data_IF_971835177896
#
_entry.id   IF_971835177896
#
_cell.length_a   1.000
_cell.length_b   1.000
_cell.length_c   1.000
_cell.angle_alpha   90.00
_cell.angle_beta   90.00
_cell.angle_gamma   90.00
#
_symmetry.space_group_name_H-M   'P 1'
#
loop_
_entity.id
_entity.type
_entity.pdbx_description
1 polymer ?
#
# COMPACT_ATOMS: atom_id res chain seq x y z
N UNK A 1 -26.82 19.82 23.42
CA UNK A 1 -27.31 21.20 21.74
C UNK A 1 -25.63 21.13 21.43
N UNK A 2 -24.90 20.49 21.30
CA UNK A 2 -23.70 20.12 20.82
C UNK A 2 -23.60 21.41 19.58
N UNK A 3 -22.70 22.44 20.10
CA UNK A 3 -22.48 23.85 19.08
C UNK A 3 -21.43 23.16 17.66
N UNK A 4 -21.35 23.18 16.81
CA UNK A 4 -20.47 22.92 15.67
C UNK A 4 -19.43 24.02 15.52
N UNK A 5 -17.88 23.64 15.62
CA UNK A 5 -17.25 24.79 15.71
C UNK A 5 -16.82 24.91 14.15
N UNK A 6 -17.22 26.02 13.33
CA UNK A 6 -16.94 26.16 12.11
C UNK A 6 -15.32 27.18 12.32
N UNK A 7 -14.86 26.18 11.37
CA UNK A 7 -13.19 27.09 11.78
C UNK A 7 -13.51 27.96 10.33
N UNK A 8 -13.07 29.13 9.95
CA UNK A 8 -12.55 29.57 9.04
C UNK A 8 -11.67 29.78 8.44
N UNK A 9 -11.29 28.67 7.27
CA UNK A 9 -10.20 28.58 6.32
C UNK A 9 -9.64 29.61 5.23
N UNK A 10 -8.78 30.89 6.06
CA UNK A 10 -8.25 32.08 5.31
C UNK A 10 -7.04 32.00 5.28
N UNK A 11 -6.17 31.20 4.44
CA UNK A 11 -4.73 31.12 4.42
C UNK A 11 -4.70 32.52 3.41
N UNK A 12 -4.19 33.46 3.31
CA UNK A 12 -3.77 34.33 2.58
C UNK A 12 -2.01 34.35 2.69
N UNK A 13 -1.22 33.88 1.80
CA UNK A 13 0.17 34.07 2.02
C UNK A 13 0.51 34.38 0.71
N UNK A 14 1.19 35.86 0.78
CA UNK A 14 1.65 36.54 -0.36
C UNK A 14 2.64 36.23 -0.38
N UNK A 15 3.73 35.56 -1.42
CA UNK A 15 4.90 35.64 -1.49
C UNK A 15 5.40 36.03 -2.85
N UNK A 16 5.88 37.17 -2.09
CA UNK A 16 6.98 37.95 -3.21
C UNK A 16 8.20 37.87 -3.23
N UNK A 17 8.72 37.24 -4.73
CA UNK A 17 10.08 37.13 -5.00
C UNK A 17 10.71 37.75 -6.63
N UNK A 18 11.14 38.29 -6.25
CA UNK A 18 12.28 38.57 -7.46
C UNK A 18 13.21 37.76 -7.37
N UNK A 19 14.29 37.37 -8.22
CA UNK A 19 15.12 36.64 -8.40
C UNK A 19 15.85 35.60 -7.82
N UNK A 20 15.89 34.46 -8.83
CA UNK A 20 17.32 33.69 -8.97
C UNK A 20 17.01 32.62 -10.34
N UNK A 21 18.12 32.49 -11.14
CA UNK A 21 18.27 31.65 -11.93
C UNK A 21 18.01 32.67 -13.35
N UNK A 22 19.04 33.09 -13.90
CA UNK A 22 18.82 33.19 -15.47
C UNK A 22 18.92 32.52 -16.27
N UNK A 23 17.67 32.54 -17.36
CA UNK A 23 17.58 31.53 -18.45
C UNK A 23 16.48 32.22 -18.96
N UNK A 24 16.28 32.39 -19.92
CA UNK A 24 15.02 32.57 -21.01
C UNK A 24 14.15 31.72 -21.26
N UNK A 25 13.36 31.35 -20.11
CA UNK A 25 12.09 30.51 -20.09
C UNK A 25 11.13 31.23 -19.80
N UNK A 26 9.90 31.47 -20.60
CA UNK A 26 8.78 32.55 -20.49
C UNK A 26 8.05 32.47 -19.15
N UNK A 27 8.13 33.61 -18.21
CA UNK A 27 8.03 33.47 -17.16
C UNK A 27 6.23 33.43 -16.38
N UNK A 28 5.46 33.36 -17.15
CA UNK A 28 4.23 32.64 -17.50
C UNK A 28 4.25 31.23 -17.30
N UNK A 29 5.09 30.39 -18.10
CA UNK A 29 4.92 29.15 -18.57
C UNK A 29 5.52 28.68 -16.75
N UNK A 30 6.72 29.39 -16.10
CA UNK A 30 6.99 28.64 -14.43
C UNK A 30 5.67 29.04 -13.63
N UNK A 31 4.94 30.53 -13.87
CA UNK A 31 3.87 30.98 -13.07
C UNK A 31 2.86 29.50 -13.04
N UNK A 32 2.61 29.30 -14.01
CA UNK A 32 1.40 28.20 -14.70
C UNK A 32 1.97 26.78 -13.71
N UNK A 33 3.36 26.46 -14.16
CA UNK A 33 3.78 25.09 -13.39
C UNK A 33 3.38 24.98 -12.16
N UNK A 34 4.25 26.56 -11.04
CA UNK A 34 3.97 26.37 -9.87
C UNK A 34 2.71 26.26 -9.35
N UNK A 35 1.93 26.87 -9.89
CA UNK A 35 0.27 27.16 -9.63
C UNK A 35 -0.04 25.88 -9.86
N UNK A 36 0.42 25.19 -10.67
CA UNK A 36 -0.18 23.53 -10.69
C UNK A 36 0.75 22.91 -9.73
N UNK A 37 2.13 22.55 -9.47
CA UNK A 37 2.40 22.06 -8.29
C UNK A 37 1.87 22.40 -6.85
N UNK A 38 1.69 24.26 -6.56
CA UNK A 38 0.99 24.25 -5.29
C UNK A 38 -0.74 23.83 -5.15
N UNK A 39 -0.85 23.81 -6.29
CA UNK A 39 -2.72 23.14 -6.09
C UNK A 39 -2.58 21.74 -6.10
N UNK A 40 -1.91 20.62 -6.89
CA UNK A 40 -1.45 19.55 -6.22
C UNK A 40 -0.95 19.22 -4.81
N UNK A 41 -0.01 19.62 -4.42
CA UNK A 41 0.34 19.58 -2.86
C UNK A 41 -0.74 20.04 -1.92
N UNK A 42 -1.56 20.89 -2.00
CA UNK A 42 -2.78 21.34 -1.06
C UNK A 42 -3.98 20.01 -1.56
N UNK A 43 -3.48 19.76 -2.55
CA UNK A 43 -4.93 18.61 -2.79
C UNK A 43 -4.40 17.38 -1.94
N UNK A 44 -3.26 17.21 -1.79
CA UNK A 44 -2.76 15.96 -1.21
C UNK A 44 -2.74 16.23 0.42
N UNK A 45 -2.51 17.49 0.52
CA UNK A 45 -2.63 17.51 2.31
C UNK A 45 -3.96 17.65 2.30
N UNK A 46 -5.15 17.90 1.96
CA UNK A 46 -6.29 17.99 2.32
C UNK A 46 -6.83 16.51 2.21
N UNK A 47 -6.41 15.50 1.00
CA UNK A 47 -7.01 14.21 1.36
C UNK A 47 -5.97 13.41 2.23
N UNK A 48 -5.03 13.89 2.96
CA UNK A 48 -4.49 13.22 3.94
C UNK A 48 -5.14 13.65 4.81
N UNK A 49 -5.59 14.90 5.32
CA UNK A 49 -6.44 15.75 6.22
C UNK A 49 -7.76 15.08 6.03
N UNK A 50 -8.50 14.63 5.66
CA UNK A 50 -9.74 13.88 5.27
C UNK A 50 -9.42 12.80 5.41
N UNK A 51 -8.71 12.08 5.21
CA UNK A 51 -8.22 10.27 5.26
C UNK A 51 -8.28 10.07 6.84
N UNK A 52 -7.34 11.62 7.98
CA UNK A 52 -7.30 11.41 9.30
C UNK A 52 -7.88 11.30 9.74
N UNK A 53 -9.35 11.80 9.68
CA UNK A 53 -10.32 11.84 10.37
C UNK A 53 -11.34 10.83 10.05
N UNK A 54 -11.18 10.02 8.84
CA UNK A 54 -11.64 8.50 8.56
C UNK A 54 -11.00 7.45 9.57
N UNK A 55 -9.72 7.76 9.18
CA UNK A 55 -9.11 6.34 10.11
C UNK A 55 -9.14 6.66 11.63
N UNK A 56 -9.70 7.69 12.27
CA UNK A 56 -9.61 7.67 13.31
C UNK A 56 -10.78 7.05 14.07
N UNK A 57 -11.68 7.63 12.55
CA UNK A 57 -13.06 5.89 13.19
C UNK A 57 -12.65 4.71 13.12
N UNK A 58 -12.00 4.23 12.66
CA UNK A 58 -11.56 3.11 12.54
C UNK A 58 -10.72 1.95 13.39
N UNK A 59 -9.80 3.14 14.14
CA UNK A 59 -8.83 3.01 14.98
C UNK A 59 -9.10 2.40 16.10
N UNK A 60 -8.61 0.95 16.35
CA UNK A 60 -8.50 0.10 17.18
C UNK A 60 -7.41 0.31 18.08
N UNK A 61 -7.92 -0.14 19.68
CA UNK A 61 -7.08 0.13 20.55
C UNK A 61 -5.44 -0.58 20.15
N UNK A 62 -4.43 0.34 20.46
CA UNK A 62 -3.26 -0.35 19.55
C UNK A 62 -2.76 -1.60 20.32
N UNK A 63 -2.22 -2.79 19.27
CA UNK A 63 -1.76 -3.99 19.99
C UNK A 63 -0.81 -3.68 21.24
N UNK A 64 -1.06 -4.52 22.36
CA UNK A 64 0.36 -3.86 23.48
C UNK A 64 1.07 -5.54 23.59
N UNK A 65 0.81 -6.59 22.82
CA UNK A 65 0.99 -7.71 22.92
C UNK A 65 1.84 -8.32 21.87
N UNK A 66 3.54 -8.70 22.23
CA UNK A 66 4.40 -8.74 20.90
C UNK A 66 4.39 -10.42 20.68
N UNK A 67 4.27 -10.42 19.26
CA UNK A 67 4.34 -12.27 18.77
C UNK A 67 5.49 -12.59 18.66
N UNK A 68 6.41 -13.08 19.22
CA UNK A 68 7.52 -13.27 18.29
C UNK A 68 8.11 -14.68 17.89
N UNK A 69 7.73 -14.32 16.77
CA UNK A 69 8.06 -15.48 15.34
C UNK A 69 7.14 -15.98 14.97
N UNK A 70 6.08 -14.88 14.57
CA UNK A 70 4.21 -15.32 14.65
C UNK A 70 4.16 -15.91 13.17
N UNK A 71 5.24 -15.32 12.19
CA UNK A 71 5.46 -16.21 10.72
C UNK A 71 5.51 -17.18 10.72
N UNK A 72 6.69 -17.92 11.64
CA UNK A 72 6.50 -19.66 11.70
C UNK A 72 5.42 -20.47 11.81
N UNK A 73 4.48 -19.76 13.05
CA UNK A 73 3.20 -20.29 12.94
C UNK A 73 2.21 -19.96 11.53
N UNK A 74 2.34 -19.11 10.74
CA UNK A 74 1.75 -19.26 9.54
C UNK A 74 2.14 -20.43 8.27
N UNK A 75 0.80 -20.75 8.02
CA UNK A 75 1.07 -21.60 6.79
C UNK A 75 0.31 -21.12 5.54
N UNK A 76 1.08 -20.54 4.91
CA UNK A 76 0.89 -19.53 3.53
C UNK A 76 -0.09 -20.25 2.50
N UNK A 77 -0.11 -21.82 2.56
CA UNK A 77 -1.51 -22.32 1.71
C UNK A 77 -2.62 -21.98 2.76
N UNK A 78 -2.94 -21.64 3.99
CA UNK A 78 -3.92 -21.23 4.20
C UNK A 78 -4.36 -19.47 4.46
N UNK A 79 -3.28 -18.98 4.20
CA UNK A 79 -3.43 -17.32 4.23
C UNK A 79 -4.96 -17.24 3.67
N UNK A 80 -5.36 -17.41 2.65
CA UNK A 80 -6.51 -16.64 2.37
C UNK A 80 -7.50 -16.95 3.08
N UNK A 81 -7.76 -18.25 3.47
CA UNK A 81 -8.78 -18.96 4.40
C UNK A 81 -8.42 -18.00 6.18
N UNK A 82 -7.67 -17.95 6.05
CA UNK A 82 -7.27 -17.21 8.04
C UNK A 82 -7.79 -15.85 7.73
N UNK A 83 -7.24 -15.34 6.96
CA UNK A 83 -7.73 -13.70 6.36
C UNK A 83 -8.95 -13.45 6.49
N UNK A 84 -9.68 -14.50 5.52
CA UNK A 84 -11.08 -14.21 5.32
C UNK A 84 -11.71 -14.65 6.64
N UNK A 85 -11.63 -15.30 7.84
CA UNK A 85 -11.90 -16.07 8.97
C UNK A 85 -11.19 -14.44 9.97
N UNK A 86 -10.30 -14.24 10.10
CA UNK A 86 -10.38 -12.82 10.45
C UNK A 86 -10.79 -11.75 10.19
N UNK A 87 -10.97 -11.36 8.79
CA UNK A 87 -12.17 -10.60 8.26
C UNK A 87 -13.52 -10.47 8.84
N UNK A 88 -14.14 -11.67 8.84
CA UNK A 88 -15.80 -12.42 9.76
C UNK A 88 -15.58 -11.78 11.07
N UNK A 89 -14.23 -12.38 11.83
CA UNK A 89 -14.24 -12.04 13.69
C UNK A 89 -14.09 -10.36 13.89
N UNK A 90 -13.46 -10.09 12.66
CA UNK A 90 -13.37 -8.51 13.08
C UNK A 90 -15.20 -7.57 12.46
N UNK A 91 -15.93 -8.11 11.81
CA UNK A 91 -17.34 -7.63 11.67
C UNK A 91 -18.01 -8.16 12.48
N UNK A 92 -18.18 -9.36 13.13
CA UNK A 92 -18.69 -10.22 14.04
C UNK A 92 -18.40 -9.43 15.70
N UNK A 93 -17.49 -9.00 15.43
CA UNK A 93 -16.40 -8.25 17.01
C UNK A 93 -16.11 -6.66 16.56
N UNK A 94 -16.74 -5.58 16.05
CA UNK A 94 -16.24 -4.34 15.68
C UNK A 94 -15.66 -3.69 17.01
N UNK A 95 -15.65 -3.55 18.27
CA UNK A 95 -14.79 -3.33 19.34
C UNK A 95 -13.68 -4.16 19.81
N UNK A 96 -13.56 -5.36 19.34
CA UNK A 96 -12.01 -6.19 19.80
C UNK A 96 -10.85 -5.53 19.53
N UNK A 97 -10.38 -5.23 20.66
CA UNK A 97 -8.49 -4.68 20.61
C UNK A 97 -8.10 -5.41 19.20
N UNK A 98 -6.52 -4.67 19.20
CA UNK A 98 -5.38 -5.08 17.85
C UNK A 98 -5.53 -6.70 18.82
N UNK A 99 -5.05 -6.80 20.14
CA UNK A 99 -4.39 -7.65 21.00
C UNK A 99 -5.38 -8.76 20.97
N UNK A 100 -6.88 -9.12 20.77
CA UNK A 100 -7.98 -9.84 20.63
C UNK A 100 -8.03 -10.37 19.07
N UNK A 101 -7.77 -9.40 17.93
CA UNK A 101 -7.57 -9.72 16.98
C UNK A 101 -6.13 -11.17 16.69
N UNK A 102 -5.09 -10.17 16.90
CA UNK A 102 -4.13 -11.06 16.93
C UNK A 102 -3.97 -12.81 17.77
N UNK A 103 -4.95 -12.74 19.03
CA UNK A 103 -4.57 -14.11 19.79
C UNK A 103 -5.81 -14.64 18.56
N UNK A 104 -6.72 -14.15 18.25
CA UNK A 104 -7.65 -14.99 17.25
C UNK A 104 -6.88 -15.63 16.14
N UNK A 105 -6.44 -14.82 15.35
CA UNK A 105 -5.22 -15.08 14.69
C UNK A 105 -4.15 -15.97 14.82
N UNK A 106 -3.89 -16.55 15.73
CA UNK A 106 -2.28 -16.97 16.35
C UNK A 106 -3.13 -18.76 16.58
N UNK A 107 -4.51 -18.46 16.73
CA UNK A 107 -5.71 -19.69 17.27
C UNK A 107 -5.96 -20.25 15.70
N UNK A 108 -5.93 -19.59 14.68
CA UNK A 108 -6.25 -19.54 13.16
C UNK A 108 -4.98 -20.55 12.37
N UNK A 109 -3.72 -20.03 12.85
CA UNK A 109 -2.61 -20.55 12.63
C UNK A 109 -2.51 -21.86 13.40
N UNK A 110 -2.45 -22.43 14.42
CA UNK A 110 -2.65 -23.30 15.29
C UNK A 110 -3.65 -24.68 14.70
N UNK A 111 -4.65 -23.98 13.91
CA UNK A 111 -5.96 -24.76 13.70
C UNK A 111 -5.57 -25.24 12.30
N UNK A 112 -4.76 -24.16 11.04
CA UNK A 112 -4.92 -24.41 9.97
C UNK A 112 -3.46 -25.57 9.91
N UNK A 113 -2.28 -25.17 10.84
CA UNK A 113 -1.34 -26.29 11.03
C UNK A 113 -1.23 -27.23 11.07
N UNK A 114 -2.35 -27.52 12.31
CA UNK A 114 -2.29 -29.27 12.20
C UNK A 114 -3.69 -29.94 11.15
N UNK A 115 -4.10 -29.08 10.18
CA UNK A 115 -4.52 -30.21 9.23
C UNK A 115 -3.70 -30.15 7.92
N UNK A 116 -2.28 -29.72 8.34
CA UNK A 116 -1.16 -30.29 7.57
C UNK A 116 -0.06 -30.64 8.09
N UNK A 117 -0.50 -31.58 9.24
CA UNK A 117 0.37 -32.48 9.44
C UNK A 117 0.85 -33.63 8.96
N UNK A 118 -0.21 -34.02 7.68
CA UNK A 118 -0.26 -35.43 7.20
C UNK A 118 -0.13 -35.01 5.32
N UNK A 119 0.07 -33.89 5.17
CA UNK A 119 0.13 -33.57 3.29
C UNK A 119 1.04 -33.35 3.49
N UNK A 120 1.87 -33.91 1.70
CA UNK A 120 3.05 -33.72 1.23
C UNK A 120 2.57 -32.38 0.19
N UNK A 121 3.40 -31.44 0.63
CA UNK A 121 3.78 -30.23 0.05
C UNK A 121 3.18 -30.16 -1.04
N UNK A 122 2.28 -29.85 -1.21
CA UNK A 122 1.78 -29.70 -2.27
C UNK A 122 2.47 -27.95 -3.01
N UNK A 123 3.10 -27.87 -3.70
CA UNK A 123 3.81 -26.39 -3.93
C UNK A 123 3.14 -25.77 -5.13
N UNK A 124 1.87 -26.21 -5.49
CA UNK A 124 0.89 -25.97 -6.58
C UNK A 124 -0.24 -25.12 -6.06
N UNK A 125 -0.45 -25.30 -4.58
CA UNK A 125 -1.45 -24.23 -3.75
C UNK A 125 -0.52 -23.05 -3.01
N UNK A 126 0.92 -23.61 -2.82
CA UNK A 126 1.09 -22.35 -2.19
C UNK A 126 1.23 -21.11 -3.06
N UNK A 127 1.17 -19.98 -2.17
CA UNK A 127 1.49 -18.05 -2.68
C UNK A 127 2.89 -18.44 -3.44
N UNK A 128 3.18 -18.87 -4.33
CA UNK A 128 3.92 -18.36 -5.02
C UNK A 128 3.39 -17.82 -6.45
N UNK A 129 2.96 -16.28 -5.66
CA UNK A 129 2.92 -15.02 -6.29
C UNK A 129 3.98 -14.41 -6.17
N UNK A 130 4.66 -14.02 -7.35
CA UNK A 130 6.24 -13.77 -7.63
C UNK A 130 6.71 -12.15 -6.49
N UNK A 131 5.53 -11.74 -5.58
CA UNK A 131 5.54 -10.68 -4.65
C UNK A 131 6.68 -11.12 -3.50
N UNK A 132 6.06 -12.30 -2.95
CA UNK A 132 7.43 -13.27 -1.63
C UNK A 132 7.94 -14.20 -1.80
N UNK A 133 9.20 -14.45 -1.95
CA UNK A 133 9.60 -15.40 -1.76
C UNK A 133 9.21 -16.56 -0.46
N UNK A 134 8.71 -17.75 -1.23
CA UNK A 134 7.83 -18.66 0.08
C UNK A 134 8.95 -20.04 -0.21
N UNK A 135 9.52 -20.26 1.49
CA UNK A 135 10.34 -20.96 1.51
C UNK A 135 9.96 -21.96 2.83
N UNK A 136 9.23 -23.33 2.39
CA UNK A 136 8.79 -24.05 3.47
C UNK A 136 7.33 -23.99 3.76
N UNK A 137 6.57 -23.20 3.32
CA UNK A 137 5.47 -23.05 3.33
C UNK A 137 4.85 -21.04 4.45
N UNK A 138 6.76 -20.30 4.10
CA UNK A 138 6.61 -19.58 5.03
C UNK A 138 6.70 -18.18 3.75
N UNK A 139 6.40 -17.01 3.93
CA UNK A 139 6.55 -15.95 3.42
C UNK A 139 8.31 -15.72 4.06
N UNK A 140 9.41 -15.15 3.09
CA UNK A 140 10.43 -14.90 3.70
C UNK A 140 10.35 -13.65 3.81
N UNK A 141 9.68 -12.77 5.22
CA UNK A 141 10.45 -11.85 5.68
C UNK A 141 11.41 -11.37 5.52
N UNK A 142 11.94 -9.62 5.28
CA UNK A 142 13.29 -8.66 6.02
C UNK A 142 12.84 -8.37 7.60
N UNK A 143 13.94 -8.38 8.06
CA UNK A 143 14.31 -8.06 9.48
C UNK A 143 12.84 -7.17 9.99
N UNK A 144 12.91 -5.92 9.27
CA UNK A 144 12.14 -4.61 9.57
C UNK A 144 10.56 -5.47 9.28
N UNK A 145 9.94 -6.21 8.51
CA UNK A 145 8.66 -6.61 7.91
C UNK A 145 8.63 -7.32 9.65
N UNK A 146 9.52 -8.71 9.60
CA UNK A 146 9.45 -9.93 10.37
C UNK A 146 8.93 -9.40 11.87
N UNK A 147 9.72 -8.16 12.42
CA UNK A 147 9.53 -6.81 13.70
C UNK A 147 8.34 -6.64 13.65
N UNK A 148 7.48 -5.86 12.50
CA UNK A 148 5.96 -5.83 12.57
C UNK A 148 5.28 -6.52 12.58
N UNK A 149 5.43 -7.76 11.69
CA UNK A 149 4.63 -8.87 11.62
C UNK A 149 4.34 -9.26 13.25
N UNK A 150 5.26 -9.46 13.85
CA UNK A 150 6.23 -9.53 15.58
C UNK A 150 5.07 -8.83 16.43
N UNK A 151 4.91 -7.95 16.04
CA UNK A 151 4.35 -6.78 16.75
C UNK A 151 2.50 -6.96 16.69
N UNK A 152 1.99 -7.21 15.36
CA UNK A 152 0.67 -7.36 14.72
C UNK A 152 0.58 -8.16 13.76
N UNK A 153 0.87 -9.84 13.84
CA UNK A 153 0.56 -10.61 12.71
C UNK A 153 -0.64 -10.84 12.10
N UNK A 154 -1.91 -10.64 12.93
CA UNK A 154 -2.93 -10.53 12.37
C UNK A 154 -2.87 -9.36 10.78
N UNK A 155 -2.39 -8.16 11.07
CA UNK A 155 -2.06 -7.07 10.21
C UNK A 155 -0.71 -7.50 9.20
N UNK A 156 -0.29 -7.89 9.49
CA UNK A 156 1.08 -8.74 8.50
C UNK A 156 1.11 -10.10 7.62
N UNK A 157 -0.41 -10.56 8.32
CA UNK A 157 -1.13 -11.61 7.27
C UNK A 157 -1.62 -10.80 6.39
N UNK A 158 -2.77 -9.94 6.61
CA UNK A 158 -3.50 -9.38 5.52
C UNK A 158 -2.36 -8.17 4.57
N UNK A 159 -1.27 -7.92 5.07
CA UNK A 159 -0.92 -7.19 4.41
C UNK A 159 0.36 -8.62 2.76
N UNK A 160 0.86 -8.99 3.77
CA UNK A 160 1.13 -10.42 2.34
C UNK A 160 -0.44 -11.07 1.62
N UNK A 161 -0.93 -10.73 1.98
CA UNK A 161 -2.77 -10.96 1.42
C UNK A 161 -2.48 -9.62 0.08
N UNK A 162 -2.47 -8.52 1.10
CA UNK A 162 -2.72 -7.63 -0.42
C UNK A 162 -1.53 -7.70 -1.35
N UNK A 163 -0.14 -8.30 -0.58
CA UNK A 163 0.71 -8.48 -2.08
C UNK A 163 0.12 -9.10 -2.90
N UNK A 164 -0.22 -10.11 -2.62
CA UNK A 164 -1.28 -11.25 -3.95
C UNK A 164 -1.68 -10.57 -4.22
N UNK A 165 -2.89 -9.90 -3.80
CA UNK A 165 -4.07 -9.41 -4.33
C UNK A 165 -4.26 -8.13 -5.48
N UNK A 166 -2.65 -7.29 -5.12
CA UNK A 166 -1.96 -6.61 -6.41
C UNK A 166 -1.11 -7.62 -7.41
N UNK A 167 -0.27 -8.13 -7.03
CA UNK A 167 0.32 -8.90 -8.02
C UNK A 167 -1.02 -9.72 -9.08
N UNK A 168 -1.95 -10.25 -8.62
CA UNK A 168 -3.30 -11.07 -9.19
C UNK A 168 -4.13 -10.17 -9.99
N UNK A 169 -4.19 -8.86 -9.61
CA UNK A 169 -4.27 -7.62 -10.42
C UNK A 169 -4.28 -7.04 -11.16
N UNK A 170 -2.76 -7.14 -11.09
CA UNK A 170 -1.34 -6.53 -12.12
C UNK A 170 -1.46 -7.28 -13.03
N UNK A 171 -1.51 -8.71 -12.81
CA UNK A 171 -1.14 -10.15 -14.17
C UNK A 171 -2.49 -9.92 -14.77
N UNK A 172 -3.71 -9.45 -14.06
CA UNK A 172 -5.72 -9.83 -14.90
C UNK A 172 -5.44 -8.65 -15.45
N UNK A 173 -4.71 -7.30 -15.75
CA UNK A 173 -4.79 -6.18 -15.87
C UNK A 173 -3.53 -5.90 -17.61
N UNK A 174 -2.72 -6.20 -16.95
CA UNK A 174 -1.29 -6.26 -17.63
C UNK A 174 -1.15 -7.33 -18.82
N UNK A 175 -1.64 -8.69 -18.38
CA UNK A 175 -1.20 -9.84 -18.59
C UNK A 175 0.37 -10.46 -18.54
N UNK A 176 1.12 -9.11 -17.70
CA UNK A 176 2.40 -10.04 -17.29
C UNK A 176 2.77 -8.93 -16.07
N UNK A 177 3.42 -8.74 -15.33
CA UNK A 177 4.27 -8.46 -13.96
C UNK A 177 5.92 -7.76 -14.41
N UNK A 178 6.13 -7.04 -14.91
CA UNK A 178 7.49 -6.21 -14.74
C UNK A 178 8.27 -5.66 -13.63
N UNK A 179 9.23 -5.58 -13.80
CA UNK A 179 10.60 -5.44 -13.12
C UNK A 179 10.31 -3.91 -13.36
N UNK A 180 10.56 -2.48 -12.69
CA UNK A 180 10.60 -1.18 -12.97
C UNK A 180 9.63 -0.49 -13.87
N UNK A 181 9.07 -0.99 -14.89
CA UNK A 181 8.20 -0.31 -15.50
C UNK A 181 6.87 -0.56 -15.27
N UNK A 182 5.34 0.36 -15.70
CA UNK A 182 4.50 0.78 -15.79
C UNK A 182 3.68 -0.21 -15.00
N UNK A 183 3.72 -1.92 -15.16
CA UNK A 183 2.93 -2.63 -14.35
C UNK A 183 3.64 -2.43 -13.10
N UNK A 184 4.60 -2.44 -12.87
CA UNK A 184 5.25 -2.59 -11.53
C UNK A 184 4.72 -1.42 -10.63
N UNK A 185 5.31 0.06 -11.34
CA UNK A 185 4.26 1.41 -10.49
C UNK A 185 3.38 1.08 -10.35
N UNK A 186 2.19 0.46 -11.15
CA UNK A 186 0.57 0.04 -10.88
C UNK A 186 1.28 -0.67 -9.49
N UNK A 187 1.13 -2.44 -9.73
CA UNK A 187 1.47 -3.18 -8.41
C UNK A 187 1.66 -2.49 -6.95
N UNK A 188 3.04 -1.86 -6.94
CA UNK A 188 3.32 -0.93 -5.96
C UNK A 188 1.80 0.21 -5.22
N UNK A 189 1.76 0.82 -6.28
CA UNK A 189 0.35 1.69 -6.10
C UNK A 189 -0.86 0.68 -5.45
N UNK A 190 -1.53 -0.11 -6.38
CA UNK A 190 -1.76 -1.54 -6.06
C UNK A 190 -2.01 -2.12 -4.38
N UNK A 191 -0.90 -2.37 -3.87
CA UNK A 191 -0.43 -3.04 -2.69
C UNK A 191 -0.51 -1.84 -1.75
N UNK A 192 -0.31 -1.08 -1.88
CA UNK A 192 -0.77 -0.34 -0.71
C UNK A 192 -2.58 0.34 -0.64
N UNK A 193 -2.91 0.04 -1.57
CA UNK A 193 -4.52 0.81 -1.69
C UNK A 193 -5.08 -1.01 -1.03
N UNK A 194 -4.34 -1.76 -1.22
CA UNK A 194 -5.28 -3.14 -0.76
C UNK A 194 -4.97 -3.15 0.58
N UNK A 195 -3.90 -2.59 1.05
CA UNK A 195 -3.11 -3.08 2.59
C UNK A 195 -4.24 -2.01 3.38
N UNK A 196 -4.46 -0.65 2.83
CA UNK A 196 -5.48 0.05 3.55
C UNK A 196 -6.71 -0.60 3.57
N UNK A 197 -7.24 -1.46 2.29
CA UNK A 197 -9.01 -2.07 2.21
C UNK A 197 -8.85 -3.42 3.28
N UNK A 198 -7.72 -3.43 4.11
CA UNK A 198 -7.70 -4.85 4.96
C UNK A 198 -7.09 -4.20 6.18
N UNK A 199 -6.75 -3.17 6.74
CA UNK A 199 -6.08 -2.48 7.77
C UNK A 199 -5.97 -1.26 7.62
N UNK A 200 -5.22 -0.26 7.48
CA UNK A 200 -5.31 1.08 7.52
C UNK A 200 -4.15 1.68 7.09
N UNK A 201 -4.37 3.26 6.86
CA UNK A 201 -3.41 4.06 5.99
C UNK A 201 -1.63 3.36 7.00
N UNK A 202 -1.61 3.97 8.45
CA UNK A 202 -0.64 3.84 8.99
C UNK A 202 -0.14 2.41 9.00
N UNK A 203 -0.48 1.52 8.55
CA UNK A 203 0.19 0.38 8.59
C UNK A 203 0.88 -0.20 6.96
N UNK A 204 -0.21 0.59 6.21
CA UNK A 204 0.26 0.36 4.95
C UNK A 204 1.47 1.09 4.45
N UNK A 205 1.85 2.41 5.40
CA UNK A 205 3.05 2.86 5.19
C UNK A 205 4.21 2.09 5.68
N UNK A 206 4.14 1.65 7.33
CA UNK A 206 4.76 1.15 8.37
C UNK A 206 5.52 -0.20 7.04
N UNK A 207 4.92 -0.65 6.65
CA UNK A 207 4.54 -2.44 6.46
C UNK A 207 5.49 -1.86 4.86
N UNK A 208 5.12 -1.18 4.15
CA UNK A 208 5.80 -1.28 2.54
C UNK A 208 7.07 -0.20 2.35
N UNK A 209 7.31 1.01 3.51
CA UNK A 209 8.48 1.42 3.90
C UNK A 209 9.66 0.05 4.86
N UNK A 210 8.87 -0.48 5.34
CA UNK A 210 9.83 -1.40 5.99
C UNK A 210 10.65 -2.77 4.61
N UNK A 211 9.53 -2.97 3.68
CA UNK A 211 9.73 -3.44 2.79
C UNK A 211 10.78 -2.90 1.84
N UNK A 212 10.82 -1.76 1.50
CA UNK A 212 11.90 -0.92 0.76
C UNK A 212 13.27 -0.36 1.23
N UNK A 213 12.87 -0.68 2.74
CA UNK A 213 14.23 -0.37 3.54
C UNK A 213 14.97 -1.48 4.22
N UNK A 214 14.45 -2.81 4.60
CA UNK A 214 15.02 -3.51 5.00
C UNK A 214 15.39 -4.70 3.47
N UNK A 215 15.17 -4.24 2.42
CA UNK A 215 16.21 -4.73 1.12
C UNK A 215 17.32 -4.57 1.05
N UNK A 216 18.34 -5.79 1.24
CA UNK A 216 19.64 -5.78 0.80
C UNK A 216 19.98 -5.00 -0.12
N UNK A 217 19.98 -5.26 -1.26
CA UNK A 217 20.31 -4.77 -2.29
C UNK A 217 19.29 -4.05 -3.35
N UNK A 218 18.41 -2.73 -3.07
CA UNK A 218 17.86 -2.04 -3.74
C UNK A 218 18.32 -0.35 -4.34
N UNK A 219 19.08 -0.75 -5.27
CA UNK A 219 19.37 0.38 -5.76
C UNK A 219 18.42 1.38 -5.70
N UNK A 220 19.30 2.51 -5.39
CA UNK A 220 18.73 3.74 -5.13
C UNK A 220 17.85 4.46 -5.52
N UNK A 221 17.97 4.13 -7.05
CA UNK A 221 16.68 4.55 -7.63
C UNK A 221 15.46 3.39 -7.88
N UNK A 222 15.45 2.53 -7.90
CA UNK A 222 14.66 1.32 -7.94
C UNK A 222 13.82 1.85 -6.45
N UNK A 223 14.08 2.41 -5.33
CA UNK A 223 14.21 2.58 -4.04
C UNK A 223 13.09 4.05 -3.54
N UNK A 224 13.70 4.93 -4.73
CA UNK A 224 12.71 6.24 -5.21
C UNK A 224 11.55 6.13 -5.75
N UNK A 225 10.90 5.42 -6.87
CA UNK A 225 10.38 4.86 -7.62
C UNK A 225 9.66 4.00 -6.65
N UNK A 226 9.87 3.20 -6.19
CA UNK A 226 8.63 2.16 -5.20
C UNK A 226 8.31 2.90 -4.07
N UNK A 227 9.18 4.04 -3.50
CA UNK A 227 8.90 4.69 -2.38
C UNK A 227 7.79 5.85 -2.84
N UNK A 228 7.83 6.61 -3.93
CA UNK A 228 6.80 7.10 -4.58
C UNK A 228 5.47 6.75 -5.30
N UNK A 229 5.57 5.38 -5.81
CA UNK A 229 4.55 4.92 -5.69
C UNK A 229 3.95 4.43 -4.68
N UNK A 230 4.33 3.99 -3.60
CA UNK A 230 3.83 3.22 -2.81
C UNK A 230 3.03 4.67 -1.92
N UNK A 231 3.73 6.14 -1.91
CA UNK A 231 2.94 7.02 -1.51
C UNK A 231 1.85 7.63 -2.20
N UNK A 232 1.48 7.61 -3.44
CA UNK A 232 0.74 7.75 -4.74
C UNK A 232 -0.66 6.69 -4.38
N UNK A 233 0.10 5.44 -3.79
CA UNK A 233 -1.15 4.72 -4.02
C UNK A 233 -1.96 4.60 -2.42
N UNK A 234 -1.09 5.15 -1.39
CA UNK A 234 -1.34 5.42 -0.28
C UNK A 234 -2.33 7.09 -0.21
N UNK A 235 -2.30 7.63 -1.12
CA UNK A 235 -3.03 9.25 -1.03
C UNK A 235 -3.88 9.00 -2.07
N UNK A 236 -4.26 8.33 -2.93
CA UNK A 236 -5.46 7.60 -3.68
C UNK A 236 -6.54 6.78 -2.97
N UNK A 237 -6.16 5.50 -2.47
CA UNK A 237 -6.99 4.91 -1.55
C UNK A 237 -7.48 6.22 -0.30
N UNK A 238 -6.41 7.00 0.29
CA UNK A 238 -7.07 8.09 1.01
C UNK A 238 -8.44 8.91 0.30
N UNK A 239 -8.02 9.68 -0.84
CA UNK A 239 -8.88 10.45 -1.94
C UNK A 239 -9.76 9.40 -2.16
N UNK A 240 -10.05 8.40 -2.31
CA UNK A 240 -11.17 7.24 -2.53
C UNK A 240 -12.16 6.87 -1.24
N UNK A 241 -11.40 6.94 0.17
CA UNK A 241 -12.07 6.94 1.56
C UNK A 241 -11.94 4.93 1.33
N UNK A 242 -11.05 4.27 0.62
CA UNK A 242 -10.65 3.19 1.26
C UNK A 242 -10.55 2.96 2.60
N UNK A 243 -10.68 1.76 3.15
CA UNK A 243 -11.07 1.25 4.23
C UNK A 243 -11.02 -0.32 4.27
N UNK A 244 -11.32 -0.74 5.71
CA UNK A 244 -11.75 -2.20 5.79
C UNK A 244 -13.36 -2.55 5.52
N UNK A 245 -13.88 -1.74 5.45
CA UNK A 245 -15.41 -1.82 4.70
C UNK A 245 -15.71 -1.43 3.27
N UNK A 246 -14.17 -1.24 2.66
CA UNK A 246 -14.50 -1.40 1.07
C UNK A 246 -14.62 -2.52 0.18
N UNK A 247 -15.65 -2.54 -0.76
CA UNK A 247 -15.65 -3.97 -1.41
C UNK A 247 -14.52 -4.17 -2.47
N UNK A 248 -14.43 -5.14 -2.62
CA UNK A 248 -13.03 -5.42 -3.51
C UNK A 248 -13.23 -4.17 -4.93
N UNK A 249 -14.36 -4.26 -5.19
CA UNK A 249 -14.74 -3.33 -6.62
C UNK A 249 -14.51 -1.81 -6.23
N UNK A 250 -14.97 -1.22 -5.33
CA UNK A 250 -13.95 -0.22 -4.64
C UNK A 250 -12.67 -0.01 -4.55
N UNK A 251 -12.32 -0.96 -4.14
CA UNK A 251 -10.28 -1.10 -3.73
C UNK A 251 -9.70 -0.72 -5.41
N UNK A 252 -10.27 -1.53 -6.21
CA UNK A 252 -10.09 -1.71 -7.81
C UNK A 252 -10.00 -0.48 -8.39
N UNK A 253 -11.47 0.25 -8.51
CA UNK A 253 -11.92 1.92 -8.64
C UNK A 253 -10.18 2.83 -8.11
N UNK A 254 -10.31 2.83 -6.92
CA UNK A 254 -9.14 3.76 -6.18
C UNK A 254 -7.25 3.17 -6.71
N UNK A 255 -7.25 2.11 -7.43
CA UNK A 255 -6.07 1.57 -7.79
C UNK A 255 -6.48 2.26 -9.88
N UNK A 256 -7.20 2.05 -10.29
CA UNK A 256 -7.31 2.56 -11.38
C UNK A 256 -7.35 4.23 -11.32
N UNK A 257 -7.80 4.90 -10.63
CA UNK A 257 -7.55 6.28 -9.91
C UNK A 257 -6.44 5.94 -10.37
N UNK A 258 -5.25 5.76 -9.12
CA UNK A 258 -4.08 5.96 -8.80
C UNK A 258 -3.14 5.61 -10.18
N UNK A 259 -3.47 4.85 -10.65
CA UNK A 259 -2.80 4.77 -12.25
C UNK A 259 -3.02 5.84 -13.56
N UNK A 260 -4.50 6.15 -13.14
CA UNK A 260 -4.64 7.11 -14.48
C UNK A 260 -3.95 8.36 -13.52
N UNK A 261 -3.57 9.21 -12.85
CA UNK A 261 -3.27 10.04 -12.28
C UNK A 261 -2.35 10.76 -12.68
N UNK A 262 -1.33 10.41 -13.53
CA UNK A 262 0.11 11.22 -13.82
C UNK A 262 1.32 11.07 -12.75
N UNK A 263 0.49 10.58 -11.43
CA UNK A 263 1.81 10.32 -10.53
C UNK A 263 2.52 9.55 -10.23
N UNK A 264 2.59 8.40 -10.88
CA UNK A 264 3.27 7.16 -10.72
C UNK A 264 4.76 6.94 -11.54
N UNK A 265 5.43 6.79 -11.05
CA UNK A 265 6.80 6.82 -11.82
C UNK A 265 7.53 5.33 -12.42
N UNK A 266 8.10 4.98 -13.31
CA UNK A 266 8.80 4.39 -13.75
C UNK A 266 9.74 4.69 -14.07
N UNK A 267 10.97 3.25 -14.57
CA UNK A 267 12.40 3.76 -15.55
C UNK A 267 12.08 3.67 -16.72
N UNK A 268 12.62 4.64 -16.98
CA UNK A 268 12.71 5.18 -18.48
C UNK A 268 14.53 4.79 -19.30
N UNK A 269 14.50 3.99 -19.86
CA UNK A 269 16.00 4.12 -20.48
C UNK A 269 15.94 5.15 -21.98
N UNK A 270 16.92 5.93 -22.46
CA UNK A 270 17.43 6.50 -23.10
C UNK A 270 18.23 6.68 -23.11
N UNK A 271 19.47 6.38 -24.57
CA UNK A 271 20.49 6.26 -25.11
C UNK A 271 21.49 7.80 -24.71
N UNK A 272 21.38 8.75 -24.49
CA UNK A 272 21.44 10.15 -24.05
C UNK A 272 21.52 10.21 -22.35
N UNK A 273 20.49 9.95 -21.71
CA UNK A 273 20.68 10.30 -20.47
C UNK A 273 20.54 8.88 -19.34
N UNK A 274 20.95 7.68 -20.48
CA UNK A 274 20.98 6.05 -19.54
C UNK A 274 19.36 6.34 -18.69
N UNK A 275 19.20 5.56 -17.76
CA UNK A 275 17.92 5.25 -17.04
C UNK A 275 17.55 5.92 -16.07
N UNK A 276 16.68 6.82 -16.37
CA UNK A 276 15.87 7.98 -15.42
C UNK A 276 14.63 7.73 -14.92
N UNK A 277 13.94 8.04 -13.54
CA UNK A 277 12.31 8.33 -13.34
C UNK A 277 11.76 9.34 -13.93
N UNK A 278 10.25 8.66 -14.97
CA UNK A 278 9.67 9.66 -15.40
C UNK A 278 8.08 9.34 -14.68
N UNK A 279 7.72 10.43 -14.27
CA UNK A 279 5.87 10.41 -14.13
C UNK A 279 5.35 9.62 -15.54
N UNK A 280 4.04 9.08 -15.10
CA UNK A 280 3.31 8.79 -16.59
C UNK A 280 1.56 9.29 -16.27
N UNK A 281 1.01 9.08 -17.15
CA UNK A 281 -0.32 9.17 -17.31
C UNK A 281 -0.59 7.31 -17.42
N UNK A 282 -1.62 6.58 -16.87
CA UNK A 282 -2.02 5.54 -17.33
C UNK A 282 -3.24 5.43 -18.08
N UNK A 283 -3.61 4.75 -19.11
CA UNK A 283 -4.67 4.85 -20.11
C UNK A 283 -4.92 3.42 -19.93
N UNK A 284 -6.46 2.89 -20.48
CA UNK A 284 -7.15 2.14 -20.63
C UNK A 284 -6.38 1.22 -21.89
N UNK A 285 -5.84 2.04 -22.61
CA UNK A 285 -5.22 1.02 -23.87
C UNK A 285 -3.95 0.34 -23.06
N UNK A 286 -3.10 0.28 -21.91
CA UNK A 286 -2.13 0.05 -21.41
C UNK A 286 -2.60 -1.84 -20.96
N UNK A 287 -3.56 -1.77 -20.91
CA UNK A 287 -4.51 -2.77 -19.96
C UNK A 287 -5.25 -4.05 -21.35
N UNK A 288 -5.02 -5.01 -20.99
CA UNK A 288 -5.23 -6.19 -21.83
C UNK A 288 -7.32 -6.36 -21.95
N UNK A 289 -7.56 -5.57 -20.85
CA UNK A 289 -9.22 -5.83 -20.40
C UNK A 289 -9.93 -4.65 -19.59
#
# INVERSE_FOLDING_TARGET
MKKKLLIPLTLMFSISWTALFGGSINAQDQDAKIEQEVTHVLSEKEALLKYRVVDNEYKREAATVVYPNAIDQLDVNYLDVIVNEITKYEKQHPHASEDQINEYFMELCKIYNSKNQNKSFNAATALSNGFYNIIGGKAQLNAQEQALFDSNPSKGAKAIVAGKEAWDYTEYKFGFNGHNDKSDAFRHAAWNIWIMGFTDWSWAYDWTTAHEEGSSYNPALEKEMDLNNNSIGRLYGSINNISPNSTPAQTRAAIISAYKSGDLKYFYWSSFTGTVLVKFTGYDSDFIN
#
